data_IF_657461311549
#
_entry.id   IF_657461311549
#
_cell.length_a   1.000
_cell.length_b   1.000
_cell.length_c   1.000
_cell.angle_alpha   90.00
_cell.angle_beta   90.00
_cell.angle_gamma   90.00
#
_symmetry.space_group_name_H-M   'P 1'
#
loop_
_entity.id
_entity.type
_entity.pdbx_description
1 polymer ?
#
# COMPACT_ATOMS: atom_id res chain seq x y z
N UNK A 1 36.15 -23.17 16.32
CA UNK A 1 35.67 -24.15 15.80
C UNK A 1 34.51 -25.07 16.54
N UNK A 2 34.79 -24.71 17.92
CA UNK A 2 33.78 -25.88 18.73
C UNK A 2 32.08 -24.61 18.85
N UNK A 3 32.36 -23.11 18.78
CA UNK A 3 30.99 -21.91 18.47
C UNK A 3 30.36 -22.31 16.53
N UNK A 4 31.18 -22.66 15.77
CA UNK A 4 30.50 -23.04 14.85
C UNK A 4 29.25 -24.33 14.99
N UNK A 5 29.57 -25.35 15.59
CA UNK A 5 29.01 -26.55 16.08
C UNK A 5 27.99 -26.89 17.03
N UNK A 6 27.90 -25.32 17.94
CA UNK A 6 26.78 -25.02 18.61
C UNK A 6 25.77 -23.91 18.13
N UNK A 7 26.43 -23.38 17.38
CA UNK A 7 25.42 -22.80 16.00
C UNK A 7 24.04 -23.45 15.32
N UNK A 8 24.92 -23.99 14.91
CA UNK A 8 24.44 -25.39 13.82
C UNK A 8 23.44 -26.01 14.03
N UNK A 9 23.45 -26.81 15.14
CA UNK A 9 22.46 -27.02 16.15
C UNK A 9 21.17 -26.61 16.92
N UNK A 10 21.61 -24.96 17.15
CA UNK A 10 20.72 -24.50 17.90
C UNK A 10 20.03 -23.74 16.28
N UNK A 11 20.22 -23.44 15.37
CA UNK A 11 19.78 -23.14 14.33
C UNK A 11 18.66 -24.64 13.47
N UNK A 12 19.16 -25.25 13.67
CA UNK A 12 17.99 -26.46 13.24
C UNK A 12 17.22 -26.43 14.15
N UNK A 13 17.41 -26.67 15.36
CA UNK A 13 16.19 -26.88 16.23
C UNK A 13 14.98 -25.57 16.44
N UNK A 14 15.58 -24.47 15.70
CA UNK A 14 15.25 -23.35 15.78
C UNK A 14 14.16 -23.23 14.59
N UNK A 15 14.38 -24.00 13.11
CA UNK A 15 14.34 -24.18 11.99
C UNK A 15 13.13 -25.39 12.33
N UNK A 16 13.41 -25.85 12.83
CA UNK A 16 12.75 -27.11 13.04
C UNK A 16 11.05 -26.68 13.53
N UNK A 17 11.00 -25.82 14.19
CA UNK A 17 10.49 -25.11 15.47
C UNK A 17 9.31 -24.19 14.88
N UNK A 18 9.97 -23.70 13.67
CA UNK A 18 9.53 -22.08 12.83
C UNK A 18 8.35 -23.24 11.39
N UNK A 19 9.40 -24.35 11.08
CA UNK A 19 8.21 -25.43 10.04
C UNK A 19 7.20 -25.95 10.52
N UNK A 20 7.29 -26.24 11.83
CA UNK A 20 6.27 -26.67 12.26
C UNK A 20 5.11 -25.68 12.70
N UNK A 21 3.55 -25.82 11.33
CA UNK A 21 2.38 -25.23 11.48
C UNK A 21 1.56 -25.55 12.30
N UNK A 22 1.96 -26.35 13.19
CA UNK A 22 0.87 -26.95 14.59
C UNK A 22 1.67 -25.71 15.74
N UNK A 23 2.57 -25.51 15.78
CA UNK A 23 3.21 -24.51 16.74
C UNK A 23 2.96 -23.04 16.67
N UNK A 24 3.74 -22.91 14.87
CA UNK A 24 4.05 -21.54 14.86
C UNK A 24 3.61 -21.33 13.08
N UNK A 25 2.89 -20.20 12.84
CA UNK A 25 2.53 -19.78 11.70
C UNK A 25 3.10 -18.39 11.29
N UNK A 26 2.88 -17.90 10.27
CA UNK A 26 3.63 -16.93 9.45
C UNK A 26 2.08 -16.49 8.43
N UNK A 27 1.23 -16.01 8.82
CA UNK A 27 -0.11 -15.25 8.36
C UNK A 27 0.25 -14.33 7.24
N UNK A 28 -0.41 -15.09 5.86
CA UNK A 28 -0.24 -13.68 5.14
C UNK A 28 -0.92 -12.51 4.62
N UNK A 29 -0.85 -11.45 4.66
CA UNK A 29 -1.36 -9.98 5.12
C UNK A 29 -0.76 -9.22 3.54
N UNK A 30 -2.20 -8.71 3.53
CA UNK A 30 -1.90 -7.21 2.65
C UNK A 30 -2.54 -5.87 2.87
N UNK A 31 -1.92 -5.30 3.04
CA UNK A 31 -2.48 -4.21 3.95
C UNK A 31 -2.55 -2.92 2.51
N UNK A 32 -3.94 -2.05 2.60
CA UNK A 32 -3.20 -0.96 1.54
C UNK A 32 -3.74 0.38 2.85
N UNK A 33 -2.69 1.05 2.89
CA UNK A 33 -3.04 2.54 3.34
C UNK A 33 -1.69 3.25 3.22
N UNK A 34 -1.92 4.31 2.71
CA UNK A 34 -1.19 5.20 2.26
C UNK A 34 -0.63 6.19 3.79
N UNK A 35 0.41 6.48 3.48
CA UNK A 35 1.27 7.13 4.68
C UNK A 35 2.52 7.86 4.51
N UNK A 36 2.20 9.45 4.02
CA UNK A 36 2.94 9.73 3.50
C UNK A 36 4.42 10.17 4.51
N UNK A 37 5.22 10.84 4.29
CA UNK A 37 5.78 11.75 5.12
C UNK A 37 4.99 13.34 5.62
N UNK A 38 4.67 13.27 7.16
CA UNK A 38 4.31 14.14 7.31
C UNK A 38 4.74 15.15 6.42
N UNK A 39 3.91 17.02 6.04
CA UNK A 39 4.10 17.49 5.60
C UNK A 39 3.78 18.80 5.89
N UNK A 40 4.26 20.17 5.29
CA UNK A 40 3.50 21.36 6.18
C UNK A 40 2.44 21.78 6.19
N UNK A 41 1.63 21.35 4.78
CA UNK A 41 0.04 21.36 4.83
C UNK A 41 -0.52 21.30 6.21
N UNK A 42 -0.15 19.58 6.13
CA UNK A 42 -0.86 19.20 7.02
C UNK A 42 -0.96 19.75 8.80
N UNK A 43 0.45 19.78 8.64
CA UNK A 43 0.76 20.41 10.29
C UNK A 43 0.56 21.66 10.52
N UNK A 44 -0.05 22.95 9.24
CA UNK A 44 -0.41 24.04 9.56
C UNK A 44 -1.69 24.14 9.52
N UNK A 45 -2.81 23.27 9.13
CA UNK A 45 -4.08 22.32 9.31
C UNK A 45 -4.25 21.70 10.50
N UNK A 46 -3.16 21.23 11.48
CA UNK A 46 -3.33 20.76 13.06
C UNK A 46 -3.05 22.07 13.90
N UNK A 47 -2.30 22.71 13.51
CA UNK A 47 -1.64 24.32 14.38
C UNK A 47 -3.32 24.78 14.16
N UNK A 48 -3.52 25.01 13.06
CA UNK A 48 -5.14 25.93 12.95
C UNK A 48 -6.21 25.40 13.65
N UNK A 49 -6.14 24.09 13.80
CA UNK A 49 -7.14 23.28 14.67
C UNK A 49 -7.25 22.92 16.16
N UNK A 50 -5.63 24.02 16.55
CA UNK A 50 -5.23 23.91 17.53
C UNK A 50 -5.24 22.74 18.16
N UNK A 51 -3.91 22.30 18.03
CA UNK A 51 -3.55 20.89 18.21
C UNK A 51 -2.23 21.87 18.63
N UNK A 52 -1.56 21.17 19.54
CA UNK A 52 0.01 21.91 20.21
C UNK A 52 1.05 20.71 19.83
N UNK A 53 2.01 21.20 20.12
CA UNK A 53 3.15 20.62 20.02
C UNK A 53 3.15 19.92 18.16
N UNK A 54 3.20 20.59 17.49
CA UNK A 54 3.35 19.49 15.95
C UNK A 54 4.93 20.35 15.22
N UNK A 55 5.48 20.79 15.98
CA UNK A 55 6.68 20.71 15.41
C UNK A 55 7.79 19.30 15.65
N UNK A 56 8.74 19.00 14.12
CA UNK A 56 9.29 17.88 14.21
C UNK A 56 10.58 18.10 15.48
N UNK A 57 10.76 17.50 15.78
CA UNK A 57 12.22 17.17 17.12
C UNK A 57 12.86 16.91 16.31
N UNK A 58 14.40 17.32 16.47
CA UNK A 58 15.53 16.80 15.67
C UNK A 58 16.43 16.45 16.97
N UNK A 59 17.05 15.34 16.77
CA UNK A 59 17.94 14.59 17.62
C UNK A 59 18.99 15.25 17.57
N UNK A 60 19.86 14.12 18.62
CA UNK A 60 20.92 14.43 18.25
C UNK A 60 22.46 14.18 17.10
N UNK A 61 21.44 12.92 16.39
CA UNK A 61 21.92 12.45 15.85
C UNK A 61 21.40 13.20 13.89
N UNK A 62 21.04 14.27 14.21
CA UNK A 62 20.58 14.53 12.96
C UNK A 62 19.18 14.11 12.04
N UNK A 63 18.59 13.02 12.90
CA UNK A 63 16.82 12.46 12.29
C UNK A 63 16.09 13.08 13.21
N UNK A 64 15.17 13.47 12.37
CA UNK A 64 13.77 14.06 12.64
C UNK A 64 12.90 12.83 13.56
N UNK A 65 12.09 13.30 14.02
CA UNK A 65 11.02 12.62 14.86
C UNK A 65 9.77 13.43 14.20
N UNK A 66 9.13 13.10 13.49
CA UNK A 66 7.87 13.90 13.65
C UNK A 66 6.03 13.69 14.64
N UNK A 67 5.99 14.67 14.73
CA UNK A 67 4.73 15.30 15.79
C UNK A 67 3.71 13.72 15.68
N UNK A 68 3.45 13.60 14.34
CA UNK A 68 2.02 13.04 13.95
C UNK A 68 2.54 12.11 12.62
N UNK A 69 1.55 11.71 12.16
CA UNK A 69 1.09 10.41 11.39
C UNK A 69 0.13 10.96 10.51
N UNK A 70 1.08 11.56 9.43
CA UNK A 70 -0.38 11.48 8.03
C UNK A 70 -0.52 10.21 7.41
N UNK A 71 -2.03 9.87 7.44
CA UNK A 71 -2.17 8.70 6.88
C UNK A 71 -3.89 9.17 6.44
N UNK A 72 -4.24 8.33 5.31
CA UNK A 72 -5.41 8.33 4.78
C UNK A 72 -6.48 8.04 5.12
N UNK A 73 -7.46 8.20 5.08
CA UNK A 73 -9.23 7.59 5.61
C UNK A 73 -9.24 6.06 5.53
N UNK A 74 -8.85 5.65 3.89
CA UNK A 74 -9.34 4.25 3.69
C UNK A 74 -8.01 3.30 4.32
N UNK A 75 -8.74 2.23 5.31
CA UNK A 75 -7.11 1.61 5.42
C UNK A 75 -8.06 -0.03 5.12
N UNK A 76 -7.39 -0.45 4.21
CA UNK A 76 -7.58 -2.01 4.20
C UNK A 76 -6.42 -3.18 5.14
N UNK A 77 -7.02 -4.10 5.75
CA UNK A 77 -6.08 -5.20 6.13
C UNK A 77 -6.92 -6.73 5.99
N UNK A 78 -6.17 -7.43 5.24
CA UNK A 78 -6.60 -8.55 5.23
C UNK A 78 -6.01 -9.74 5.28
N UNK A 79 -5.70 -10.71 6.54
CA UNK A 79 -5.05 -11.74 7.07
C UNK A 79 -5.45 -13.14 6.72
N UNK A 80 -4.62 -13.97 6.24
CA UNK A 80 -4.80 -15.16 6.08
C UNK A 80 -5.05 -15.60 7.85
N UNK A 81 -6.11 -16.33 7.59
CA UNK A 81 -6.85 -16.88 9.32
C UNK A 81 -6.30 -18.22 10.27
N UNK A 82 -4.72 -18.57 9.76
CA UNK A 82 -3.88 -19.42 10.24
C UNK A 82 -3.31 -18.89 11.62
N UNK A 83 -3.72 -19.04 12.70
CA UNK A 83 -3.74 -18.87 14.00
C UNK A 83 -3.28 -20.06 14.75
N UNK A 84 -2.65 -20.87 14.98
CA UNK A 84 -2.20 -22.47 15.78
C UNK A 84 -2.42 -22.02 17.13
N UNK A 85 -2.39 -20.83 17.63
CA UNK A 85 -2.54 -20.64 19.01
C UNK A 85 -3.37 -19.69 19.72
N UNK A 86 -4.67 -19.72 17.95
CA UNK A 86 -5.41 -19.08 18.74
C UNK A 86 -5.36 -17.39 18.76
N UNK A 87 -6.08 -16.60 18.34
CA UNK A 87 -5.98 -15.28 18.05
C UNK A 87 -7.01 -14.17 18.40
N UNK A 88 -6.53 -12.77 18.52
CA UNK A 88 -7.58 -11.87 19.14
C UNK A 88 -8.92 -11.86 17.71
N UNK A 89 -9.76 -11.37 18.26
CA UNK A 89 -11.03 -11.18 17.32
C UNK A 89 -10.91 -9.80 16.03
N UNK A 90 -9.83 -10.09 15.77
CA UNK A 90 -9.17 -8.57 14.74
C UNK A 90 -10.45 -8.41 13.79
N UNK A 91 -11.30 -9.27 13.18
CA UNK A 91 -12.34 -8.59 12.39
C UNK A 91 -13.62 -7.54 13.19
N UNK A 92 -13.52 -7.55 14.30
CA UNK A 92 -14.31 -6.70 15.17
C UNK A 92 -13.50 -5.02 15.44
N UNK A 93 -12.07 -5.30 14.64
CA UNK A 93 -11.77 -3.60 14.33
C UNK A 93 -11.73 -3.76 13.08
N UNK A 94 -12.75 -4.56 12.03
CA UNK A 94 -12.29 -4.57 10.71
C UNK A 94 -11.36 -4.91 9.84
N UNK A 95 -10.43 -5.88 10.53
CA UNK A 95 -9.39 -6.56 9.63
C UNK A 95 -10.52 -7.90 9.15
N UNK A 96 -10.07 -7.89 7.48
CA UNK A 96 -10.51 -9.12 6.85
C UNK A 96 -10.09 -10.26 6.96
N UNK A 97 -10.49 -11.22 7.42
CA UNK A 97 -10.27 -12.66 8.15
C UNK A 97 -10.28 -13.76 7.07
N UNK A 98 -9.56 -14.27 6.28
CA UNK A 98 -9.60 -15.21 5.18
C UNK A 98 -8.60 -16.05 4.95
N UNK A 99 -9.02 -16.83 3.99
CA UNK A 99 -8.06 -18.04 3.43
C UNK A 99 -6.26 -17.21 2.65
N UNK A 100 -5.43 -17.86 2.08
CA UNK A 100 -4.01 -17.26 1.96
C UNK A 100 -4.21 -16.94 0.22
N UNK A 101 -5.17 -17.65 -0.80
CA UNK A 101 -5.90 -17.16 -2.00
C UNK A 101 -6.48 -16.45 -1.89
N UNK A 102 -7.37 -15.43 -0.91
CA UNK A 102 -8.11 -14.92 -1.54
C UNK A 102 -7.33 -13.22 -0.76
N UNK A 103 -6.32 -13.46 0.11
CA UNK A 103 -5.15 -12.45 0.41
C UNK A 103 -4.60 -12.05 -0.52
N UNK A 104 -4.10 -13.21 -1.47
CA UNK A 104 -3.28 -13.19 -2.72
C UNK A 104 -4.08 -12.54 -3.67
N UNK A 105 -5.42 -12.67 -4.17
CA UNK A 105 -6.43 -12.14 -5.03
C UNK A 105 -6.49 -10.73 -4.30
N UNK A 106 -6.44 -10.35 -3.34
CA UNK A 106 -6.88 -8.90 -2.94
C UNK A 106 -5.63 -8.23 -3.03
N UNK A 107 -4.62 -8.85 -3.13
CA UNK A 107 -3.32 -7.86 -3.75
C UNK A 107 -3.08 -7.69 -5.26
N UNK A 108 -3.55 -8.49 -5.50
CA UNK A 108 -3.06 -8.73 -6.93
C UNK A 108 -4.40 -7.29 -7.60
N UNK A 109 -5.71 -7.92 -7.48
CA UNK A 109 -6.45 -6.88 -7.51
C UNK A 109 -5.96 -5.75 -7.47
N UNK A 110 -5.12 -4.93 -6.40
CA UNK A 110 -4.54 -3.75 -5.62
C UNK A 110 -3.24 -3.44 -6.87
N UNK A 111 -2.36 -4.42 -7.47
CA UNK A 111 -1.32 -4.24 -7.74
C UNK A 111 -1.17 -3.94 -9.02
N UNK A 112 -2.24 -5.09 -9.61
CA UNK A 112 -2.09 -5.18 -11.40
C UNK A 112 -3.54 -4.64 -11.78
N UNK A 113 -4.09 -3.75 -11.10
CA UNK A 113 -5.84 -3.47 -11.62
C UNK A 113 -5.92 -1.80 -10.95
N UNK A 114 -6.47 -1.92 -9.40
CA UNK A 114 -6.82 -1.08 -9.27
C UNK A 114 -6.27 0.44 -8.48
N UNK A 115 -5.57 0.42 -8.06
CA UNK A 115 -4.63 1.15 -7.73
C UNK A 115 -3.26 1.47 -8.23
N UNK A 116 -2.16 0.44 -8.24
CA UNK A 116 -0.75 0.73 -8.67
C UNK A 116 -0.71 0.91 -10.07
N UNK A 117 -1.52 0.57 -11.01
CA UNK A 117 -0.92 0.72 -12.07
C UNK A 117 -1.50 2.06 -13.02
N UNK A 118 -2.11 2.88 -12.12
CA UNK A 118 -3.03 3.99 -12.07
C UNK A 118 -1.85 5.44 -11.64
N UNK A 119 -1.46 4.53 -10.52
CA UNK A 119 -0.08 5.42 -9.86
C UNK A 119 0.99 5.77 -10.00
N UNK A 120 1.02 4.50 -10.63
CA UNK A 120 2.18 4.30 -12.10
C UNK A 120 2.13 5.38 -13.58
N UNK A 121 1.19 5.12 -13.99
CA UNK A 121 0.88 6.04 -15.62
C UNK A 121 0.73 7.20 -14.71
N UNK A 122 0.02 7.53 -14.24
CA UNK A 122 0.22 8.97 -13.51
C UNK A 122 1.49 9.84 -13.57
N UNK A 123 2.00 9.08 -12.35
CA UNK A 123 3.29 9.37 -11.99
C UNK A 123 5.00 9.45 -13.15
N UNK A 124 4.25 8.74 -14.32
CA UNK A 124 5.76 9.04 -15.09
C UNK A 124 5.36 9.64 -16.19
N UNK A 125 3.66 10.38 -16.29
CA UNK A 125 3.09 11.34 -17.09
C UNK A 125 3.10 12.83 -16.27
N UNK A 126 3.04 12.72 -15.20
CA UNK A 126 3.70 13.57 -14.26
C UNK A 126 5.11 14.29 -13.59
N UNK A 127 5.92 13.34 -13.67
CA UNK A 127 7.34 13.74 -14.40
C UNK A 127 7.32 14.36 -15.16
N UNK A 128 7.11 14.03 -16.69
CA UNK A 128 7.30 14.76 -18.13
C UNK A 128 6.76 15.72 -18.14
N UNK A 129 5.53 16.24 -17.24
CA UNK A 129 4.63 17.32 -17.79
C UNK A 129 4.92 18.36 -17.01
N UNK A 130 5.94 18.11 -15.38
CA UNK A 130 7.04 18.88 -14.45
C UNK A 130 5.43 19.31 -13.49
N UNK A 131 5.01 18.33 -12.90
CA UNK A 131 3.91 17.90 -11.79
C UNK A 131 5.05 17.82 -10.61
N UNK A 132 4.30 18.31 -9.29
CA UNK A 132 5.33 17.76 -7.83
C UNK A 132 4.32 16.81 -7.10
N UNK A 133 3.13 16.99 -7.21
CA UNK A 133 2.04 16.65 -6.31
C UNK A 133 1.17 15.52 -7.31
N UNK A 134 0.97 14.44 -7.04
CA UNK A 134 -0.10 13.77 -7.31
C UNK A 134 -1.76 14.22 -7.68
N UNK A 135 -2.15 15.21 -6.87
CA UNK A 135 -3.65 15.66 -6.29
C UNK A 135 -3.44 16.99 -7.53
N UNK A 136 -2.60 17.49 -7.45
CA UNK A 136 -2.18 18.20 -9.02
C UNK A 136 -2.19 17.68 -10.39
N UNK A 137 -2.32 16.38 -10.67
CA UNK A 137 -2.13 16.09 -11.82
C UNK A 137 -3.73 15.51 -12.37
N UNK A 138 -4.20 14.89 -10.47
CA UNK A 138 -6.19 14.72 -10.65
C UNK A 138 -6.83 15.89 -11.44
N UNK A 139 -6.20 17.09 -11.30
CA UNK A 139 -7.06 18.76 -11.84
C UNK A 139 -6.63 18.35 -13.46
N UNK A 140 -5.53 17.58 -14.09
CA UNK A 140 -5.31 17.69 -15.62
C UNK A 140 -6.58 16.57 -16.21
N UNK A 141 -7.29 17.30 -17.22
CA UNK A 141 -8.36 16.27 -17.83
C UNK A 141 -7.80 15.40 -18.52
N UNK A 142 -6.37 14.92 -19.40
CA UNK A 142 -5.94 14.36 -20.07
C UNK A 142 -5.23 13.29 -19.17
N UNK A 143 -5.05 13.42 -18.08
CA UNK A 143 -4.23 12.86 -17.02
C UNK A 143 -5.50 11.97 -16.57
N UNK A 144 -6.01 12.20 -15.69
CA UNK A 144 -7.61 12.11 -15.43
C UNK A 144 -8.25 10.95 -16.56
N UNK A 145 -8.44 11.71 -18.02
CA UNK A 145 -8.61 10.59 -18.74
C UNK A 145 -7.79 9.10 -18.99
N UNK A 146 -6.89 9.45 -18.97
CA UNK A 146 -5.78 8.69 -19.08
C UNK A 146 -6.12 6.94 -18.12
N UNK A 147 -5.90 7.75 -16.64
CA UNK A 147 -6.07 6.97 -15.86
C UNK A 147 -7.68 6.22 -15.60
N UNK A 148 -8.92 6.95 -15.74
CA UNK A 148 -10.31 6.31 -15.95
C UNK A 148 -9.69 5.29 -17.04
N UNK A 149 -9.40 5.28 -18.32
CA UNK A 149 -9.23 4.38 -19.29
C UNK A 149 -8.74 3.11 -19.17
N UNK A 150 -7.19 3.13 -18.55
CA UNK A 150 -6.43 2.33 -18.02
C UNK A 150 -7.32 1.43 -16.96
N UNK A 151 -7.81 2.15 -16.07
CA UNK A 151 -8.41 1.55 -14.74
C UNK A 151 -9.95 1.15 -15.29
N UNK A 152 -10.81 1.54 -15.42
CA UNK A 152 -12.01 1.02 -16.11
C UNK A 152 -12.32 0.68 -17.09
N UNK A 153 -11.49 0.52 -18.25
CA UNK A 153 -12.05 0.50 -19.60
C UNK A 153 -10.61 -1.05 -19.92
N UNK A 154 -9.86 -0.61 -19.67
CA UNK A 154 -8.80 -2.08 -19.82
C UNK A 154 -8.67 -2.44 -18.65
N UNK A 155 -8.82 -2.24 -17.46
CA UNK A 155 -8.15 -3.33 -16.06
C UNK A 155 -9.60 -3.93 -15.75
N UNK A 156 -10.48 -3.43 -15.43
CA UNK A 156 -11.83 -3.99 -14.82
C UNK A 156 -12.54 -4.79 -15.03
N UNK A 157 -12.40 -5.43 -16.86
CA UNK A 157 -13.02 -6.61 -17.44
C UNK A 157 -12.38 -7.34 -16.99
N UNK A 158 -10.73 -7.47 -16.96
CA UNK A 158 -9.77 -8.87 -16.51
C UNK A 158 -9.20 -8.62 -14.89
N UNK A 159 -9.64 -7.95 -14.08
CA UNK A 159 -9.40 -7.79 -12.63
C UNK A 159 -9.83 -9.04 -11.88
N UNK A 160 -8.76 -9.41 -10.99
CA UNK A 160 -9.45 -10.44 -10.32
C UNK A 160 -10.05 -10.39 -8.93
N UNK A 161 -11.16 -10.67 -8.80
CA UNK A 161 -12.18 -10.46 -7.67
C UNK A 161 -11.59 -11.23 -6.69
N UNK A 162 -11.35 -10.61 -5.69
CA UNK A 162 -11.19 -11.42 -4.24
C UNK A 162 -12.54 -11.76 -3.60
N UNK A 163 -13.61 -11.28 -3.91
CA UNK A 163 -14.89 -11.54 -3.29
C UNK A 163 -15.28 -10.70 -2.02
N UNK A 164 -14.06 -10.91 -1.13
CA UNK A 164 -14.14 -10.05 0.03
C UNK A 164 -14.53 -8.36 -0.42
N UNK A 165 -13.97 -7.66 -1.10
CA UNK A 165 -13.67 -6.16 -1.70
C UNK A 165 -14.63 -6.32 -3.05
N UNK A 166 -15.07 -5.42 -3.33
CA UNK A 166 -15.39 -4.58 -4.61
C UNK A 166 -14.64 -4.24 -5.83
N UNK A 167 -14.01 -4.68 -6.44
CA UNK A 167 -12.88 -3.71 -7.41
C UNK A 167 -13.26 -2.57 -8.13
N UNK A 168 -14.33 -2.44 -8.73
CA UNK A 168 -15.24 -1.31 -8.70
C UNK A 168 -15.07 -0.45 -7.93
N UNK A 169 -15.70 -0.46 -6.30
CA UNK A 169 -16.09 0.36 -5.41
C UNK A 169 -14.56 0.53 -5.11
N UNK A 170 -13.41 -0.12 -4.88
CA UNK A 170 -12.23 0.11 -4.80
C UNK A 170 -11.50 1.21 -5.85
N UNK A 171 -12.11 0.90 -6.62
CA UNK A 171 -10.84 1.97 -7.82
C UNK A 171 -11.98 2.94 -8.36
N UNK A 172 -13.21 3.10 -7.61
CA UNK A 172 -14.10 4.66 -7.51
C UNK A 172 -13.48 5.42 -6.35
N UNK A 173 -13.05 4.53 -5.33
CA UNK A 173 -12.51 5.50 -3.82
C UNK A 173 -11.14 5.80 -4.41
N UNK A 174 -10.21 4.91 -5.02
CA UNK A 174 -8.92 5.89 -5.68
C UNK A 174 -8.78 6.55 -6.33
N UNK A 175 -9.99 6.67 -7.73
CA UNK A 175 -9.89 7.90 -8.61
C UNK A 175 -10.94 9.40 -8.11
N UNK A 176 -11.30 9.13 -6.54
CA UNK A 176 -12.47 10.16 -6.86
C UNK A 176 -12.00 10.63 -5.48
N UNK A 177 -11.22 9.72 -4.42
CA UNK A 177 -11.24 10.65 -2.91
C UNK A 177 -9.64 10.09 -2.64
N UNK A 178 -8.96 9.61 -2.97
CA UNK A 178 -7.48 9.33 -2.61
C UNK A 178 -6.88 9.84 -3.33
N UNK A 179 -6.56 9.64 -4.66
CA UNK A 179 -6.00 10.47 -5.59
C UNK A 179 -5.51 11.78 -5.84
N UNK A 180 -6.95 12.79 -5.14
CA UNK A 180 -7.28 13.84 -5.69
C UNK A 180 -6.98 14.49 -3.84
N UNK A 181 -6.73 13.81 -3.09
CA UNK A 181 -6.34 14.23 -1.79
C UNK A 181 -5.27 15.06 -1.71
N UNK A 182 -5.45 16.29 -1.74
CA UNK A 182 -4.53 17.57 -1.43
C UNK A 182 -3.58 17.21 -0.03
N UNK A 183 -3.92 16.70 1.25
CA UNK A 183 -3.80 16.63 2.64
C UNK A 183 -3.05 15.46 2.50
N UNK A 184 -2.90 14.08 1.15
CA UNK A 184 -1.87 13.51 1.20
C UNK A 184 -0.77 13.77 -0.25
N UNK A 185 -0.03 14.46 0.59
CA UNK A 185 1.07 15.34 -0.57
C UNK A 185 2.01 13.68 -1.11
N UNK A 186 1.65 13.16 -2.53
CA UNK A 186 2.26 12.31 -2.52
C UNK A 186 3.16 12.90 -4.15
N UNK A 187 4.20 12.28 -4.40
CA UNK A 187 5.20 12.83 -5.45
C UNK A 187 5.49 11.88 -6.47
N UNK A 188 4.58 12.38 -7.63
CA UNK A 188 5.23 11.34 -9.01
C UNK A 188 6.45 11.08 -9.05
N UNK A 189 7.50 11.91 -8.55
CA UNK A 189 9.44 11.32 -8.84
C UNK A 189 9.65 10.02 -7.73
N UNK A 190 9.29 10.53 -6.20
CA UNK A 190 9.19 9.13 -5.54
C UNK A 190 8.23 7.69 -6.24
N UNK A 191 7.18 8.10 -6.39
CA UNK A 191 6.30 7.11 -7.33
C UNK A 191 6.99 6.20 -8.67
N UNK A 192 8.00 6.86 -9.52
CA UNK A 192 8.77 6.98 -10.64
C UNK A 192 9.42 6.34 -10.62
N UNK A 193 9.96 6.05 -9.32
CA UNK A 193 11.37 5.48 -9.10
C UNK A 193 11.29 4.00 -9.54
N UNK A 194 11.93 3.36 -10.00
CA UNK A 194 12.26 2.31 -10.49
C UNK A 194 10.99 1.53 -11.42
N UNK A 195 10.87 2.56 -12.40
CA UNK A 195 9.56 2.27 -13.08
C UNK A 195 9.76 1.13 -13.65
N UNK A 196 10.80 0.62 -14.43
CA UNK A 196 11.59 -0.65 -15.94
C UNK A 196 10.88 -1.80 -14.89
N UNK A 197 11.38 -2.14 -13.61
CA UNK A 197 10.53 -3.30 -12.84
C UNK A 197 9.29 -3.14 -12.07
N UNK A 198 8.42 -2.18 -12.10
CA UNK A 198 7.52 -1.98 -12.08
C UNK A 198 6.22 -2.23 -13.16
N UNK A 199 6.82 -2.57 -14.43
CA UNK A 199 5.81 -2.33 -15.73
C UNK A 199 5.81 -4.01 -15.76
N UNK A 200 6.61 -4.63 -15.39
CA UNK A 200 5.77 -6.03 -15.90
C UNK A 200 4.77 -6.63 -14.92
N UNK A 201 4.68 -5.62 -13.56
CA UNK A 201 3.90 -6.93 -12.50
C UNK A 201 2.67 -5.90 -12.67
N UNK A 202 2.77 -4.18 -13.09
CA UNK A 202 1.12 -3.36 -12.98
C UNK A 202 0.62 -3.38 -13.83
N UNK A 203 1.56 -3.68 -15.49
CA UNK A 203 0.64 -3.48 -16.88
C UNK A 203 0.92 -4.78 -17.26
N UNK A 204 1.90 -5.56 -17.37
CA UNK A 204 2.10 -7.22 -17.91
C UNK A 204 1.04 -8.26 -17.18
N UNK A 205 0.81 -8.07 -16.60
CA UNK A 205 -0.37 -9.56 -15.64
C UNK A 205 -1.70 -8.71 -16.80
N UNK A 206 -1.66 -7.39 -16.34
CA UNK A 206 -3.46 -7.10 -16.85
C UNK A 206 -3.20 -7.59 -18.75
N UNK A 207 -2.37 -7.01 -19.24
CA UNK A 207 -1.82 -7.29 -20.90
C UNK A 207 -1.96 -9.14 -20.92
N UNK A 208 -1.46 -10.03 -20.31
CA UNK A 208 -1.56 -10.89 -20.49
C UNK A 208 -2.98 -11.76 -20.06
N UNK A 209 -3.88 -11.05 -19.35
CA UNK A 209 -5.44 -11.26 -19.24
C UNK A 209 -6.10 -11.17 -20.30
N UNK A 210 -5.52 -10.52 -21.64
CA UNK A 210 -6.42 -10.70 -22.94
C UNK A 210 -6.00 -11.49 -23.69
#
# INVERSE_FOLDING_TARGET
YEITTRLVGSEMCIRDSLEDESKIAFPWSMIDKITPRPHKIVEEQLVKDNIEDMEPIVTSKNTFIAAFVNAERPQYLVVEDKFPNGRPPLEKAGVYMTDRDTVNKTERMKVTTCLNPLHTAMSVYGCMLGYTLICDEMKDADIVALIKRLGYVEGLPVVVNPGILEPKAFIDEVVEQRLPNPFMPDAPQRIATDTSQKVGIRFGETIKSY
#
